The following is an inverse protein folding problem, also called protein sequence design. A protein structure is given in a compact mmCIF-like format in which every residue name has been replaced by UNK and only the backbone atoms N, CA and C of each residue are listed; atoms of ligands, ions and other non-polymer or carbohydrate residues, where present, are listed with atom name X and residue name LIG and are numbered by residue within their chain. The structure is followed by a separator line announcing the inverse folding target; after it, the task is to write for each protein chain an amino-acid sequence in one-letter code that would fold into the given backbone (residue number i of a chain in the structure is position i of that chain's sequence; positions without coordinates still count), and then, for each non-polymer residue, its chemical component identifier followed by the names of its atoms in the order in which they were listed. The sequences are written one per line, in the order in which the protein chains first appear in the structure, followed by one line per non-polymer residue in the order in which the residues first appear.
data_IF_355169449725
#
_entry.id   IF_355169449725
#
_cell.length_a   1.000
_cell.length_b   1.000
_cell.length_c   1.000
_cell.angle_alpha   90.00
_cell.angle_beta   90.00
_cell.angle_gamma   90.00
#
_symmetry.space_group_name_H-M   'P 1'
#
loop_
_entity.id
_entity.type
_entity.pdbx_description
1 polymer ?
#
# COMPACT_ATOMS: atom_id res chain seq x y z
N UNK A 1 -19.07 -8.94 3.84
CA UNK A 1 -17.58 -8.55 3.40
C UNK A 1 -16.96 -8.80 3.73
N UNK A 2 -16.58 -10.96 3.59
CA UNK A 2 -15.60 -11.85 3.84
C UNK A 2 -15.30 -12.31 2.53
N UNK A 3 -14.09 -12.28 2.07
CA UNK A 3 -14.05 -12.87 0.83
C UNK A 3 -14.25 -12.32 -0.28
N UNK A 4 -14.78 -11.16 -0.26
CA UNK A 4 -15.30 -10.01 -1.39
C UNK A 4 -13.93 -9.13 -1.93
N UNK A 5 -14.13 -8.41 -2.99
CA UNK A 5 -13.30 -6.74 -3.60
C UNK A 5 -13.31 -6.07 -2.26
N UNK A 6 -14.30 -6.12 -1.50
CA UNK A 6 -14.08 -5.04 -0.54
C UNK A 6 -12.92 -5.18 -0.06
N UNK A 7 -12.26 -6.19 0.56
CA UNK A 7 -11.34 -6.82 1.00
C UNK A 7 -10.08 -5.69 0.37
N UNK A 8 -10.12 -6.32 -0.91
CA UNK A 8 -9.17 -5.57 -1.40
C UNK A 8 -8.88 -4.46 -1.68
N UNK A 9 -10.23 -3.57 -2.06
CA UNK A 9 -10.19 -2.28 -2.12
C UNK A 9 -9.54 -1.49 -0.81
N UNK A 10 -9.73 -2.10 0.49
CA UNK A 10 -9.39 -1.41 1.94
C UNK A 10 -7.71 -1.66 1.49
N UNK A 11 -7.19 -2.89 1.39
CA UNK A 11 -5.84 -2.90 1.30
C UNK A 11 -5.20 -1.82 0.52
N UNK A 12 -5.31 -1.51 -0.66
CA UNK A 12 -5.29 -0.59 -1.82
C UNK A 12 -4.66 0.68 -1.03
N UNK A 13 -5.75 1.07 -0.14
CA UNK A 13 -6.13 2.57 -0.15
C UNK A 13 -4.92 2.60 1.05
N UNK A 14 -4.87 1.65 2.17
CA UNK A 14 -3.74 1.71 3.17
C UNK A 14 -2.02 1.23 2.72
N UNK A 15 -2.17 0.43 1.89
CA UNK A 15 -0.70 -0.05 1.54
C UNK A 15 -0.68 0.61 0.02
N UNK A 16 -1.33 0.32 -0.77
CA UNK A 16 -1.22 0.93 -2.07
C UNK A 16 -1.27 1.81 -2.42
N UNK A 17 -2.04 2.72 -1.72
CA UNK A 17 -1.93 4.51 -1.79
C UNK A 17 -1.38 4.72 -0.61
N UNK A 18 -0.98 4.85 0.71
CA UNK A 18 -0.20 5.95 1.52
C UNK A 18 0.98 5.22 1.58
N UNK A 19 1.23 3.87 1.82
CA UNK A 19 2.42 3.59 1.91
C UNK A 19 3.40 3.60 0.41
N UNK A 20 3.03 3.00 -0.25
CA UNK A 20 3.13 3.63 -2.09
C UNK A 20 3.62 4.81 -2.01
N UNK A 21 2.54 5.57 -1.93
CA UNK A 21 3.26 6.85 -2.45
C UNK A 21 4.05 7.97 -1.21
N UNK A 22 4.27 7.25 -0.30
CA UNK A 22 4.98 7.67 0.94
C UNK A 22 6.48 7.23 0.64
N UNK A 23 6.93 6.32 -0.05
CA UNK A 23 7.76 5.53 -0.40
C UNK A 23 8.83 5.95 -1.52
N UNK A 24 7.29 6.75 -2.65
CA UNK A 24 7.54 7.14 -4.00
C UNK A 24 8.10 8.75 -3.56
N UNK A 25 7.22 9.35 -3.10
CA UNK A 25 7.98 10.78 -2.44
C UNK A 25 9.40 10.67 -1.75
N UNK A 26 9.69 9.38 -0.91
CA UNK A 26 11.28 9.71 -0.33
C UNK A 26 11.86 9.44 -1.31
N UNK A 27 11.60 8.50 -2.01
CA UNK A 27 12.71 8.38 -3.23
C UNK A 27 13.06 9.54 -3.93
N UNK A 28 12.30 10.67 -4.04
CA UNK A 28 12.61 11.82 -4.75
C UNK A 28 13.73 12.91 -4.18
N UNK A 29 13.23 12.30 -2.77
CA UNK A 29 14.84 13.10 -2.03
C UNK A 29 15.87 12.56 -1.79
N UNK A 30 15.46 11.55 -1.44
CA UNK A 30 16.54 9.77 -0.89
C UNK A 30 17.79 9.55 -2.62
N UNK A 31 17.17 9.58 -3.23
CA UNK A 31 17.89 9.19 -4.62
C UNK A 31 18.59 10.42 -5.00
N UNK A 32 18.61 11.88 -4.84
CA UNK A 32 19.06 12.95 -5.18
C UNK A 32 20.31 12.69 -4.13
N UNK A 33 19.91 12.72 -3.03
CA UNK A 33 20.73 12.65 -1.60
C UNK A 33 21.63 11.99 -1.64
N UNK A 34 21.43 10.38 -1.88
CA UNK A 34 22.68 9.34 -2.05
C UNK A 34 23.41 9.21 -3.40
N UNK A 35 23.09 9.95 -4.42
CA UNK A 35 23.64 9.51 -5.95
C UNK A 35 24.23 11.43 -6.45
N UNK A 36 24.48 11.96 -5.64
CA UNK A 36 24.48 13.50 -5.76
C UNK A 36 24.00 14.37 -7.43
N UNK A 37 22.93 13.57 -7.92
CA UNK A 37 22.20 14.31 -9.24
C UNK A 37 20.88 14.97 -8.34
N UNK A 38 20.93 16.51 -9.16
CA UNK A 38 19.60 16.77 -8.79
C UNK A 38 18.57 15.88 -9.78
N UNK A 39 17.29 16.07 -9.08
CA UNK A 39 16.15 14.98 -9.46
C UNK A 39 15.70 15.93 -10.89
N UNK A 40 15.74 14.97 -11.86
CA UNK A 40 15.69 15.58 -13.15
C UNK A 40 14.15 16.03 -13.56
N UNK A 41 13.21 16.03 -13.10
CA UNK A 41 12.07 16.41 -12.97
C UNK A 41 10.89 16.46 -11.84
N UNK A 42 10.75 17.91 -11.51
CA UNK A 42 10.21 18.30 -9.83
C UNK A 42 8.33 18.33 -10.70
N UNK A 43 8.39 18.45 -11.59
CA UNK A 43 7.08 18.64 -12.56
C UNK A 43 6.40 16.94 -12.90
N UNK A 44 7.44 16.33 -12.97
CA UNK A 44 7.19 14.62 -13.58
C UNK A 44 6.58 14.41 -12.19
N UNK A 45 7.65 14.58 -11.25
CA UNK A 45 7.28 14.02 -10.01
C UNK A 45 5.90 14.27 -8.98
N UNK A 46 5.16 15.94 -9.09
CA UNK A 46 3.97 15.92 -9.13
C UNK A 46 2.80 15.52 -9.77
N UNK A 47 2.99 15.25 -11.15
CA UNK A 47 2.21 14.52 -12.22
C UNK A 47 1.76 13.11 -11.72
N UNK A 48 3.06 12.11 -11.39
CA UNK A 48 2.95 10.90 -10.81
C UNK A 48 2.96 11.10 -9.73
N UNK A 49 2.68 11.60 -8.72
CA UNK A 49 2.11 11.35 -7.17
C UNK A 49 0.57 11.75 -7.50
N UNK A 50 0.32 12.67 -7.77
CA UNK A 50 -1.31 13.11 -8.03
C UNK A 50 -2.30 11.76 -9.37
N UNK A 51 -1.73 11.75 -9.91
CA UNK A 51 -2.15 10.71 -11.14
C UNK A 51 -2.04 9.44 -10.56
N UNK A 52 -1.38 8.28 -9.91
CA UNK A 52 -1.10 7.47 -8.81
C UNK A 52 -2.61 7.47 -7.79
N UNK A 53 -2.45 8.49 -7.06
CA UNK A 53 -3.68 8.91 -5.68
C UNK A 53 -4.91 9.06 -6.28
N UNK A 54 -5.10 9.70 -7.89
CA UNK A 54 -6.58 9.70 -8.48
C UNK A 54 -6.77 8.15 -8.60
N UNK A 55 -5.86 7.87 -9.58
CA UNK A 55 -5.97 6.19 -10.25
C UNK A 55 -6.35 5.21 -9.01
N UNK A 56 -5.44 5.07 -7.99
CA UNK A 56 -5.74 4.42 -6.55
C UNK A 56 -7.46 4.77 -5.75
N UNK A 57 -7.67 6.23 -6.11
CA UNK A 57 -8.45 6.10 -4.91
C UNK A 57 -10.14 5.62 -5.71
N UNK A 58 -10.18 5.77 -7.68
CA UNK A 58 -10.98 5.67 -8.30
C UNK A 58 -11.02 3.88 -8.16
N UNK A 59 -9.51 3.62 -8.50
CA UNK A 59 -9.58 2.07 -8.17
C UNK A 59 -9.82 1.09 -7.09
N UNK A 60 -9.91 2.01 -5.93
CA UNK A 60 -10.01 1.61 -4.87
C UNK A 60 -11.88 1.28 -4.16
N UNK A 61 -12.54 2.52 -4.21
CA UNK A 61 -13.43 2.77 -4.32
C UNK A 61 -14.79 2.21 -5.12
N UNK A 62 -14.01 1.85 -6.39
CA UNK A 62 -14.90 0.62 -7.35
C UNK A 62 -15.26 -0.92 -7.31
N UNK A 63 -13.52 -0.83 -6.03
CA UNK A 63 -13.77 -2.07 -5.87
C UNK A 63 -14.61 -2.17 -4.49
N UNK A 64 -14.25 -1.30 -3.08
CA UNK A 64 -15.61 -1.56 -2.46
C UNK A 64 -17.07 -1.53 -2.88
N UNK A 65 -17.28 -0.93 -3.68
CA UNK A 65 -18.85 -1.12 -4.77
C UNK A 65 -19.09 -2.57 -5.31
N UNK A 66 -18.17 -2.95 -5.98
CA UNK A 66 -18.18 -4.16 -6.68
C UNK A 66 -18.12 -5.66 -5.23
N UNK A 67 -17.36 -4.92 -4.18
CA UNK A 67 -17.02 -5.34 -3.18
C UNK A 67 -18.68 -5.84 -2.04
N UNK A 68 -19.31 -4.95 -2.40
CA UNK A 68 -21.07 -5.16 -2.16
C UNK A 68 -21.63 -5.79 -2.69
N UNK A 69 -21.48 -5.82 -3.97
CA UNK A 69 -22.38 -6.54 -4.90
C UNK A 69 -21.84 -7.88 -4.62
N UNK A 70 -21.06 -8.49 -3.95
CA UNK A 70 -20.66 -9.96 -3.71
C UNK A 70 -19.86 -10.27 -4.67
N UNK A 71 -18.91 -9.53 -5.38
CA UNK A 71 -17.92 -10.40 -6.67
C UNK A 71 -16.64 -10.58 -5.51
N UNK A 72 -16.42 -12.11 -5.60
CA UNK A 72 -15.74 -12.41 -5.10
C UNK A 72 -14.15 -11.61 -5.25
N UNK A 73 -12.84 -12.18 -4.31
CA UNK A 73 -11.59 -11.82 -4.67
C UNK A 73 -10.89 -13.14 -5.35
N UNK A 74 -9.89 -13.08 -5.89
CA UNK A 74 -9.04 -14.22 -6.17
C UNK A 74 -9.68 -15.05 -6.94
N UNK A 75 -10.28 -14.94 -8.28
CA UNK A 75 -10.63 -15.19 -8.96
C UNK A 75 -10.57 -14.52 -10.56
N UNK A 76 -10.11 -15.26 -11.48
CA UNK A 76 -10.40 -14.68 -12.83
C UNK A 76 -11.25 -14.29 -13.40
N UNK A 77 -12.19 -13.16 -12.88
CA UNK A 77 -13.90 -13.12 -13.28
C UNK A 77 -13.73 -12.72 -14.52
N UNK A 78 -12.06 -12.14 -15.45
CA UNK A 78 -12.21 -11.98 -16.70
C UNK A 78 -12.53 -12.98 -17.71
N UNK A 79 -12.33 -13.96 -17.32
CA UNK A 79 -12.62 -15.63 -17.86
C UNK A 79 -14.12 -16.46 -17.25
N UNK A 80 -14.54 -15.82 -16.65
CA UNK A 80 -15.94 -16.53 -16.79
C UNK A 80 -16.64 -16.08 -17.32
N UNK A 81 -17.48 -17.15 -17.26
CA UNK A 81 -18.90 -17.48 -18.96
C UNK A 81 -20.17 -16.84 -18.79
N UNK A 82 -20.21 -16.59 -17.50
CA UNK A 82 -21.27 -16.00 -16.83
C UNK A 82 -21.01 -14.81 -15.67
N UNK A 83 -21.10 -13.50 -16.06
CA UNK A 83 -21.03 -12.25 -15.40
C UNK A 83 -22.39 -11.73 -14.64
N UNK A 84 -22.40 -11.29 -13.79
CA UNK A 84 -23.95 -10.48 -13.28
C UNK A 84 -23.53 -9.34 -14.05
N UNK A 85 -24.78 -8.52 -14.55
CA UNK A 85 -25.04 -7.69 -15.50
C UNK A 85 -24.44 -6.23 -14.11
N UNK A 86 -24.80 -6.81 -13.22
CA UNK A 86 -24.82 -5.09 -12.20
C UNK A 86 -22.74 -5.34 -12.13
N UNK A 87 -22.07 -6.08 -12.09
CA UNK A 87 -20.53 -6.03 -11.98
C UNK A 87 -20.09 -5.36 -13.34
N UNK A 88 -20.53 -5.29 -14.30
CA UNK A 88 -20.18 -5.20 -15.82
C UNK A 88 -20.50 -3.69 -16.53
N UNK A 89 -21.20 -2.91 -15.78
CA UNK A 89 -21.57 -1.97 -15.92
C UNK A 89 -20.20 -0.97 -16.32
N UNK A 90 -20.52 0.36 -16.31
CA UNK A 90 -19.72 1.27 -16.44
C UNK A 90 -18.92 1.46 -15.13
N UNK A 91 -19.44 1.88 -14.08
CA UNK A 91 -19.31 2.17 -13.01
C UNK A 91 -18.79 0.54 -12.04
N UNK A 92 -18.65 -0.13 -12.54
CA UNK A 92 -18.42 -1.72 -12.22
C UNK A 92 -16.65 -1.78 -12.73
N UNK A 93 -16.29 -3.01 -13.30
CA UNK A 93 -15.19 -3.69 -13.76
C UNK A 93 -14.64 -2.44 -15.02
N UNK A 94 -15.16 -1.96 -15.71
CA UNK A 94 -14.41 -0.83 -16.36
C UNK A 94 -13.58 -0.19 -15.58
N UNK A 95 -14.48 0.66 -14.56
CA UNK A 95 -13.94 1.90 -14.29
C UNK A 95 -12.45 1.41 -13.01
N UNK A 96 -12.08 0.19 -12.97
CA UNK A 96 -11.47 -0.67 -11.76
C UNK A 96 -10.23 -0.48 -13.06
N UNK A 97 -10.62 -1.02 -14.27
CA UNK A 97 -9.30 -1.31 -15.63
C UNK A 97 -9.15 0.80 -15.38
N UNK A 98 -10.01 1.43 -15.54
CA UNK A 98 -9.26 2.81 -15.40
C UNK A 98 -8.52 3.14 -14.65
N UNK A 99 -8.53 3.12 -13.20
CA UNK A 99 -8.33 3.58 -12.33
C UNK A 99 -6.76 2.52 -12.13
N UNK A 100 -6.51 1.18 -12.64
CA UNK A 100 -5.74 0.36 -12.93
C UNK A 100 -4.67 1.29 -13.70
N UNK A 101 -4.95 1.50 -15.03
CA UNK A 101 -4.15 2.02 -15.97
C UNK A 101 -3.71 3.30 -15.59
N UNK A 102 -4.40 4.08 -14.66
CA UNK A 102 -3.94 5.36 -14.52
C UNK A 102 -2.37 5.06 -13.73
N UNK A 103 -2.89 4.25 -13.00
CA UNK A 103 -1.86 3.88 -11.77
C UNK A 103 -0.34 2.91 -12.93
N UNK A 104 -0.78 2.37 -13.72
CA UNK A 104 0.58 2.04 -13.86
C UNK A 104 1.35 3.01 -15.30
N UNK A 105 0.12 4.41 -15.96
CA UNK A 105 0.76 4.96 -16.48
C UNK A 105 1.71 5.57 -15.22
N UNK A 106 1.36 6.05 -14.13
CA UNK A 106 1.96 6.56 -13.03
C UNK A 106 3.20 5.77 -12.86
N UNK A 107 3.22 4.83 -12.77
CA UNK A 107 4.71 3.78 -12.14
C UNK A 107 5.34 3.84 -13.28
N UNK A 108 4.91 4.18 -14.66
CA UNK A 108 6.02 4.30 -15.92
C UNK A 108 6.63 5.51 -15.37
N UNK A 109 5.93 6.51 -15.08
CA UNK A 109 6.43 8.25 -15.05
C UNK A 109 7.19 8.24 -13.83
N UNK A 110 6.60 7.41 -12.65
CA UNK A 110 7.89 7.29 -11.60
C UNK A 110 9.17 6.56 -11.99
N UNK A 111 9.44 5.68 -12.91
CA UNK A 111 10.55 4.42 -13.15
C UNK A 111 11.49 5.25 -13.92
N UNK A 112 10.91 6.40 -15.12
CA UNK A 112 10.91 7.56 -15.86
C UNK A 112 12.06 8.28 -15.17
N UNK A 113 11.19 8.96 -14.07
CA UNK A 113 12.16 9.76 -13.58
C UNK A 113 13.34 9.65 -12.55
N UNK A 114 13.09 8.61 -11.84
CA UNK A 114 14.03 7.98 -11.31
C UNK A 114 15.44 7.46 -12.02
N UNK A 115 15.08 7.30 -13.62
CA UNK A 115 16.15 6.98 -14.54
C UNK A 115 16.71 7.77 -15.21
N UNK A 116 15.87 8.85 -15.46
CA UNK A 116 16.49 9.94 -16.17
C UNK A 116 17.51 10.99 -15.00
N UNK A 117 16.99 10.96 -13.72
CA UNK A 117 17.98 11.76 -12.43
C UNK A 117 19.16 10.52 -12.46
N UNK A 118 19.03 9.12 -12.35
CA UNK A 118 20.14 8.47 -12.77
C UNK A 118 21.14 8.91 -13.34
N UNK A 119 20.81 8.73 -14.72
CA UNK A 119 21.39 8.69 -16.18
C UNK A 119 21.47 10.04 -16.80
N UNK A 120 21.00 10.87 -17.05
CA UNK A 120 20.40 12.08 -17.67
C UNK A 120 21.10 13.16 -16.77
N UNK A 121 20.53 13.55 -15.08
CA UNK A 121 20.83 14.68 -14.77
C UNK A 121 22.45 14.64 -14.43
N UNK A 122 23.00 16.08 -14.63
CA UNK A 122 24.14 16.43 -14.72
C UNK A 122 24.42 17.34 -12.83
N UNK A 123 22.84 18.28 -12.84
CA UNK A 123 23.06 18.88 -11.85
C UNK A 123 23.30 18.65 -10.81
N UNK A 124 24.04 19.02 -9.70
CA UNK A 124 24.59 18.77 -8.18
C UNK A 124 23.39 18.87 -7.36
N UNK A 125 23.44 17.70 -6.84
CA UNK A 125 21.44 17.69 -5.84
C UNK A 125 22.07 19.01 -4.56
N UNK A 126 21.57 19.47 -4.31
CA UNK A 126 21.73 20.60 -2.76
C UNK A 126 20.05 19.80 -2.29
N UNK A 127 20.47 18.67 -1.42
CA UNK A 127 19.45 18.40 -0.39
C UNK A 127 19.73 18.18 0.94
N UNK A 128 19.07 18.93 1.43
CA UNK A 128 19.09 18.55 3.33
C UNK A 128 18.38 17.70 3.46
N UNK A 129 18.67 16.64 4.53
CA UNK A 129 17.45 15.56 4.96
C UNK A 129 16.56 16.34 5.75
N UNK A 130 15.29 15.83 5.37
CA UNK A 130 13.96 16.96 5.46
C UNK A 130 13.60 16.37 7.36
N UNK A 131 14.55 16.47 8.34
CA UNK A 131 14.37 16.60 9.69
C UNK A 131 13.52 17.51 10.24
N UNK A 132 12.30 17.22 10.80
CA UNK A 132 11.27 18.32 11.21
C UNK A 132 11.65 18.60 12.27
N UNK A 133 12.00 19.90 12.83
CA UNK A 133 12.18 20.40 14.34
C UNK A 133 11.24 20.62 15.06
N UNK A 134 11.71 19.59 16.16
CA UNK A 134 10.37 20.04 17.45
C UNK A 134 10.01 21.88 18.06
N UNK A 135 8.50 21.48 17.81
CA UNK A 135 8.10 22.73 18.74
C UNK A 135 9.25 23.18 20.26
N UNK A 136 9.58 24.15 20.66
CA UNK A 136 10.41 25.08 21.37
C UNK A 136 9.10 24.72 22.63
N UNK A 137 9.80 23.15 23.38
CA UNK A 137 9.11 23.59 25.02
C UNK A 137 8.00 22.34 24.95
N UNK A 138 8.13 21.36 24.15
CA UNK A 138 6.97 20.27 24.03
C UNK A 138 7.86 18.76 24.72
N UNK A 139 9.08 19.05 25.15
CA UNK A 139 9.58 18.53 25.85
C UNK A 139 9.48 17.56 26.98
N UNK A 140 7.90 17.49 27.59
CA UNK A 140 7.60 16.86 28.69
C UNK A 140 7.02 15.19 28.13
N UNK A 141 7.76 14.55 27.88
CA UNK A 141 7.12 13.09 27.32
C UNK A 141 7.18 12.13 29.12
N UNK A 142 6.11 11.63 29.33
CA UNK A 142 6.14 10.62 30.40
C UNK A 142 6.71 9.79 30.35
N UNK A 143 7.63 10.02 31.36
CA UNK A 143 8.96 8.79 31.64
C UNK A 143 8.62 6.73 31.24
N UNK A 144 7.32 6.67 31.65
CA UNK A 144 6.52 4.99 30.97
C UNK A 144 6.74 5.08 29.78
N UNK A 145 6.47 6.00 28.57
CA UNK A 145 6.62 6.58 27.29
C UNK A 145 8.28 6.09 26.68
N UNK A 146 8.98 6.93 27.35
CA UNK A 146 10.37 6.43 27.14
C UNK A 146 11.06 5.42 27.63
N UNK A 147 9.89 4.33 28.63
CA UNK A 147 11.01 2.70 28.93
C UNK A 147 9.90 2.12 27.82
N UNK A 148 11.19 1.19 27.53
CA UNK A 148 10.68 0.66 26.09
C UNK A 148 9.80 -1.12 26.63
N UNK A 149 10.58 -1.17 27.89
CA UNK A 149 10.42 -2.59 28.45
C UNK A 149 8.82 -3.26 29.13
N UNK A 150 8.02 -1.69 29.91
CA UNK A 150 6.90 -1.79 30.33
C UNK A 150 6.39 -2.58 29.07
N UNK A 151 5.86 -1.56 27.21
CA UNK A 151 5.55 -2.43 26.72
C UNK A 151 5.85 -3.42 25.67
N UNK A 152 7.36 -3.62 25.92
CA UNK A 152 7.65 -5.42 25.35
C UNK A 152 6.22 -6.61 26.03
N UNK A 153 6.63 -5.78 27.92
CA UNK A 153 6.24 -6.95 28.73
C UNK A 153 4.40 -6.87 28.47
N UNK A 154 3.72 -5.70 28.16
CA UNK A 154 2.95 -6.24 27.74
C UNK A 154 2.03 -6.46 26.65
N UNK A 155 3.34 -6.27 25.47
CA UNK A 155 2.55 -6.76 24.65
C UNK A 155 2.98 -8.39 24.53
N UNK A 156 3.97 -8.76 25.05
CA UNK A 156 3.95 -10.91 25.10
C UNK A 156 2.73 -11.06 25.85
N UNK A 157 2.47 -10.34 26.35
CA UNK A 157 1.76 -10.78 27.92
C UNK A 157 0.31 -11.17 27.23
N UNK A 158 -0.14 -9.73 26.63
CA UNK A 158 -1.59 -9.57 25.55
C UNK A 158 -1.60 -10.96 24.50
N UNK A 159 -0.34 -11.13 24.06
CA UNK A 159 -0.05 -11.66 22.53
C UNK A 159 -0.34 -13.15 23.20
N UNK A 160 0.63 -13.66 24.12
CA UNK A 160 0.08 -15.21 24.84
C UNK A 160 -1.50 -15.49 25.37
N UNK A 161 -1.96 -14.46 26.15
CA UNK A 161 -3.12 -14.33 26.85
C UNK A 161 -4.28 -14.40 25.21
N UNK A 162 -4.12 -13.89 24.25
CA UNK A 162 -5.02 -13.93 22.89
C UNK A 162 -4.82 -14.97 22.47
N UNK A 163 -3.53 -15.91 22.63
CA UNK A 163 -3.38 -16.99 21.30
C UNK A 163 -2.80 -18.37 21.79
N UNK A 164 -2.65 -18.21 23.32
CA UNK A 164 -2.11 -19.46 23.77
C UNK A 164 -3.54 -20.00 23.74
N UNK A 165 -4.78 -19.98 24.55
CA UNK A 165 -5.90 -20.54 24.36
C UNK A 165 -6.38 -21.60 22.97
N UNK A 166 -6.57 -20.91 22.08
CA UNK A 166 -6.49 -21.24 20.54
C UNK A 166 -5.68 -22.27 19.73
N UNK A 167 -4.42 -21.76 20.27
CA UNK A 167 -2.95 -22.70 19.80
C UNK A 167 -3.11 -24.05 20.63
N UNK A 168 -3.34 -23.89 21.78
CA UNK A 168 -3.68 -25.80 22.73
C UNK A 168 -4.86 -26.30 21.84
N UNK A 169 -6.12 -26.00 21.87
CA UNK A 169 -6.88 -26.59 21.20
C UNK A 169 -6.79 -26.99 20.04
N UNK A 170 -6.10 -26.03 19.04
CA UNK A 170 -5.86 -26.24 17.36
C UNK A 170 -4.39 -27.44 17.47
N UNK A 171 -3.64 -27.36 18.75
CA UNK A 171 -2.64 -28.91 18.59
C UNK A 171 -3.27 -29.86 19.27
N UNK A 172 -4.51 -29.43 19.62
CA UNK A 172 -4.80 -31.12 21.24
C UNK A 172 -5.71 -31.97 19.91
N UNK A 173 -6.38 -30.84 18.97
CA UNK A 173 -7.56 -31.13 17.49
C UNK A 173 -6.64 -31.51 16.48
N UNK A 174 -5.22 -31.54 16.34
CA UNK A 174 -4.82 -31.47 15.23
C UNK A 174 -5.10 -32.34 14.26
N UNK A 175 -5.43 -32.46 12.77
CA UNK A 175 -6.03 -33.55 11.94
C UNK A 175 -5.33 -32.77 10.33
N UNK A 176 -4.45 -33.69 10.53
CA UNK A 176 -3.31 -33.67 8.89
C UNK A 176 -4.11 -34.01 7.63
N UNK A 177 -4.14 -33.00 7.23
CA UNK A 177 -4.79 -33.23 5.60
C UNK A 177 -3.20 -33.68 4.73
N UNK A 178 -2.83 -34.04 3.86
CA UNK A 178 -2.17 -34.11 2.89
C UNK A 178 -2.87 -32.92 1.79
N UNK A 179 -1.57 -32.39 1.06
CA UNK A 179 -1.23 -30.77 0.26
C UNK A 179 -2.03 -31.50 -1.17
N UNK A 180 -2.52 -30.57 -1.84
CA UNK A 180 -3.45 -31.20 -3.21
C UNK A 180 -2.39 -29.79 -3.77
N UNK A 181 -2.30 -30.59 -5.53
CA UNK A 181 -2.17 -29.53 -6.39
C UNK A 181 -3.07 -28.96 -7.16
N UNK A 182 -3.10 -28.06 -7.64
CA UNK A 182 -4.55 -27.37 -8.29
C UNK A 182 -4.45 -26.22 -9.09
N UNK A 183 -2.84 -26.27 -9.65
CA UNK A 183 -2.81 -25.75 -10.54
C UNK A 183 -1.42 -26.12 -11.62
#
# INVERSE_FOLDING_TARGET
GHNTRWIVGHFHLTVGAAVTLTFMGITYWLVPYLTGHALWSRRLALVQAWSFFVGEVIFSETLHRLGLLGMPRRTQISAAEYLMPEWQNIIGMPLVGIGGTIMFVSGILYLLNIVLTLAASREPARVEVPLAEYAPGERRVPAVLDRWRPWVIITITLTLVAWLPPLITLLASMSPVRGARVW
#
